data_IF_651112208494
#
_entry.id   IF_651112208494
#
_cell.length_a   1.000
_cell.length_b   1.000
_cell.length_c   1.000
_cell.angle_alpha   90.00
_cell.angle_beta   90.00
_cell.angle_gamma   90.00
#
_symmetry.space_group_name_H-M   'P 1'
#
loop_
_entity.id
_entity.type
_entity.pdbx_description
1 polymer ?
#
# COMPACT_ATOMS: atom_id res chain seq x y z
N UNK A 1 -11.09 -7.81 10.05
CA UNK A 1 -12.64 -8.25 10.35
C UNK A 1 -13.04 -9.38 8.54
N UNK A 2 -13.89 -9.73 9.20
CA UNK A 2 -13.99 -11.17 8.37
C UNK A 2 -12.73 -12.42 7.44
N UNK A 3 -13.01 -13.38 8.77
CA UNK A 3 -12.71 -14.52 8.58
C UNK A 3 -13.71 -15.53 7.85
N UNK A 4 -12.81 -16.37 6.70
CA UNK A 4 -13.61 -17.67 6.15
C UNK A 4 -13.15 -18.66 6.33
N UNK A 5 -14.24 -19.65 7.24
CA UNK A 5 -13.68 -21.27 7.39
C UNK A 5 -14.53 -21.59 6.51
N UNK A 6 -14.20 -22.89 5.97
CA UNK A 6 -14.44 -24.11 4.90
C UNK A 6 -13.55 -24.99 3.95
N UNK A 7 -13.85 -26.27 4.10
CA UNK A 7 -14.40 -27.41 4.56
C UNK A 7 -13.12 -28.25 4.71
N UNK A 8 -13.52 -29.38 5.78
CA UNK A 8 -13.14 -31.13 5.22
C UNK A 8 -13.57 -31.52 4.18
N UNK A 9 -12.49 -31.86 3.62
CA UNK A 9 -12.87 -33.29 2.38
C UNK A 9 -12.44 -34.53 3.12
N UNK A 10 -13.40 -35.22 3.22
CA UNK A 10 -13.21 -36.62 3.17
C UNK A 10 -13.09 -37.69 2.44
N UNK A 11 -12.68 -38.63 2.31
CA UNK A 11 -13.53 -39.32 1.05
C UNK A 11 -11.99 -40.09 0.01
N UNK A 12 -11.63 -41.54 0.08
CA UNK A 12 -12.77 -42.41 0.36
C UNK A 12 -11.80 -43.88 0.52
N UNK A 13 -12.16 -44.80 1.51
CA UNK A 13 -11.51 -45.99 1.26
C UNK A 13 -11.95 -46.95 0.56
N UNK A 14 -11.24 -47.90 -0.41
CA UNK A 14 -11.40 -48.41 -1.45
C UNK A 14 -11.40 -49.82 -0.63
N UNK A 15 -12.33 -50.57 0.37
CA UNK A 15 -12.06 -51.85 0.79
C UNK A 15 -12.45 -53.08 -0.34
N UNK A 16 -10.92 -53.93 -0.64
CA UNK A 16 -11.46 -55.13 -1.41
C UNK A 16 -11.28 -56.18 -0.95
N UNK A 17 -11.99 -56.91 0.21
CA UNK A 17 -11.69 -58.08 1.05
C UNK A 17 -12.58 -59.45 0.27
N UNK A 18 -11.87 -60.41 0.48
CA UNK A 18 -11.74 -61.77 0.50
C UNK A 18 -13.14 -62.26 -0.34
N UNK A 19 -12.61 -63.74 -0.88
CA UNK A 19 -13.03 -64.92 -0.82
C UNK A 19 -12.04 -65.88 -1.39
N UNK A 20 -11.22 -66.88 -0.69
CA UNK A 20 -11.81 -68.21 -0.65
C UNK A 20 -11.08 -68.87 -1.55
N UNK A 21 -10.77 -70.07 -1.75
CA UNK A 21 -10.43 -71.23 -0.60
C UNK A 21 -9.26 -72.55 -1.42
N UNK A 22 -8.92 -73.18 -0.19
CA UNK A 22 -8.40 -74.45 -0.95
C UNK A 22 -6.90 -75.02 -0.04
N UNK A 23 -7.15 -75.57 0.87
CA UNK A 23 -5.90 -76.58 1.12
C UNK A 23 -6.06 -77.51 0.44
N UNK A 24 -4.95 -78.52 0.34
CA UNK A 24 -4.01 -80.05 0.35
C UNK A 24 -3.41 -80.26 0.07
N UNK A 25 -2.25 -80.77 0.67
CA UNK A 25 -2.09 -82.19 0.96
C UNK A 25 -1.32 -82.88 0.34
N UNK A 26 -0.27 -83.62 -0.16
CA UNK A 26 0.33 -84.99 0.17
C UNK A 26 0.35 -85.65 -1.51
N UNK A 27 1.14 -86.38 -2.25
CA UNK A 27 1.03 -87.67 -2.71
C UNK A 27 2.34 -87.93 -4.06
N UNK A 28 2.90 -88.65 -3.81
CA UNK A 28 4.24 -89.29 -3.99
C UNK A 28 3.33 -90.06 -5.29
N UNK A 29 4.27 -90.22 -6.45
CA UNK A 29 4.25 -91.28 -7.07
C UNK A 29 5.20 -91.30 -8.82
N UNK A 30 6.55 -91.76 -8.75
CA UNK A 30 6.45 -93.02 -9.35
C UNK A 30 6.39 -93.04 -10.86
N UNK A 31 7.25 -93.43 -12.00
CA UNK A 31 7.05 -94.56 -12.85
C UNK A 31 8.73 -94.17 -13.53
N UNK A 32 9.51 -95.47 -13.80
CA UNK A 32 9.79 -96.67 -14.74
C UNK A 32 10.02 -96.12 -15.82
N UNK A 33 11.12 -96.94 -16.11
CA UNK A 33 12.00 -97.08 -17.22
C UNK A 33 11.11 -97.54 -18.54
N UNK A 34 11.95 -97.85 -19.91
CA UNK A 34 11.44 -99.39 -20.87
C UNK A 34 12.51 -99.74 -20.97
N UNK A 35 12.26 -101.13 -20.62
CA UNK A 35 13.08 -102.36 -20.76
C UNK A 35 12.89 -102.51 -22.33
N UNK A 36 14.72 -103.30 -23.11
CA UNK A 36 14.55 -103.51 -24.36
C UNK A 36 15.50 -105.03 -24.36
N UNK A 37 15.40 -105.82 -23.48
CA UNK A 37 15.34 -107.53 -23.93
C UNK A 37 16.07 -107.70 -25.04
N UNK A 38 16.99 -108.51 -24.76
CA UNK A 38 17.93 -109.26 -26.32
C UNK A 38 17.00 -110.10 -27.35
N UNK A 39 17.29 -109.94 -28.19
CA UNK A 39 16.89 -110.97 -29.46
C UNK A 39 18.17 -111.80 -29.99
N UNK A 40 18.53 -112.63 -29.34
CA UNK A 40 19.62 -113.73 -29.77
C UNK A 40 19.31 -114.02 -31.52
N UNK A 41 20.76 -113.87 -31.99
CA UNK A 41 20.58 -115.30 -33.27
C UNK A 41 22.35 -115.18 -33.22
N UNK A 42 22.81 -116.68 -33.57
CA UNK A 42 23.77 -117.00 -33.71
C UNK A 42 23.62 -117.87 -35.35
N UNK A 43 25.13 -117.36 -35.77
CA UNK A 43 25.31 -118.25 -37.19
C UNK A 43 26.88 -117.78 -37.41
N UNK A 44 28.00 -118.40 -36.84
CA UNK A 44 28.54 -118.89 -38.12
C UNK A 44 29.41 -117.86 -38.87
N UNK A 45 31.18 -118.09 -39.11
CA UNK A 45 32.02 -119.38 -39.00
C UNK A 45 32.93 -118.85 -38.94
N UNK A 46 34.43 -119.59 -39.06
CA UNK A 46 35.91 -119.29 -38.98
C UNK A 46 36.75 -117.86 -38.89
N UNK A 47 37.85 -117.98 -38.52
CA UNK A 47 39.00 -118.98 -38.47
C UNK A 47 40.18 -118.02 -37.84
N UNK A 48 40.82 -118.77 -36.61
CA UNK A 48 42.10 -118.46 -36.62
C UNK A 48 42.89 -116.81 -36.34
N UNK A 49 43.47 -116.62 -35.33
CA UNK A 49 44.47 -116.64 -34.98
C UNK A 49 44.69 -115.82 -33.51
N UNK A 50 45.82 -116.01 -32.99
CA UNK A 50 46.11 -115.46 -31.72
C UNK A 50 46.15 -114.40 -31.16
N UNK A 51 45.50 -113.68 -30.10
CA UNK A 51 46.00 -112.64 -29.32
C UNK A 51 45.90 -111.18 -29.63
N UNK A 52 44.82 -110.86 -30.38
CA UNK A 52 44.31 -109.34 -30.75
C UNK A 52 43.27 -108.64 -30.90
N UNK A 53 43.11 -107.84 -29.54
CA UNK A 53 42.19 -107.37 -29.34
C UNK A 53 41.55 -105.54 -29.87
N UNK A 54 42.36 -105.28 -30.34
CA UNK A 54 42.14 -104.23 -30.78
C UNK A 54 42.92 -103.19 -32.24
N UNK A 55 42.52 -102.52 -33.32
CA UNK A 55 43.48 -101.93 -34.16
C UNK A 55 43.72 -100.35 -33.71
N UNK A 56 42.98 -100.14 -33.00
CA UNK A 56 42.82 -98.23 -32.76
C UNK A 56 41.99 -98.11 -31.75
N UNK A 57 42.68 -96.95 -31.29
CA UNK A 57 42.14 -96.39 -29.59
C UNK A 57 40.58 -96.76 -29.86
N UNK A 58 40.14 -96.20 -30.78
CA UNK A 58 38.31 -96.01 -30.49
C UNK A 58 38.03 -97.76 -30.80
N UNK A 59 38.70 -99.03 -30.93
CA UNK A 59 38.41 -100.12 -30.42
C UNK A 59 38.36 -100.18 -29.20
N UNK A 60 38.74 -99.36 -28.31
CA UNK A 60 38.72 -99.70 -27.07
C UNK A 60 37.53 -99.18 -26.14
N UNK A 61 38.12 -99.70 -25.13
CA UNK A 61 36.05 -99.01 -23.88
C UNK A 61 36.97 -97.34 -24.37
N UNK A 62 36.00 -96.20 -24.01
CA UNK A 62 35.93 -94.85 -24.39
C UNK A 62 36.37 -94.14 -23.07
N UNK A 63 37.88 -93.40 -23.13
CA UNK A 63 37.90 -92.38 -22.36
C UNK A 63 37.36 -92.14 -21.30
N UNK A 64 37.75 -92.01 -19.72
CA UNK A 64 37.31 -91.08 -18.82
C UNK A 64 38.28 -90.18 -18.36
N UNK A 65 37.68 -89.29 -17.21
CA UNK A 65 38.69 -88.07 -16.48
C UNK A 65 39.67 -89.19 -15.68
N UNK A 66 39.36 -90.43 -15.55
CA UNK A 66 40.21 -91.22 -14.74
C UNK A 66 40.74 -92.34 -15.58
N UNK A 67 40.24 -92.91 -16.82
CA UNK A 67 40.99 -94.03 -17.64
C UNK A 67 41.49 -93.12 -19.15
N UNK A 68 42.49 -93.78 -19.57
CA UNK A 68 43.02 -93.33 -20.91
C UNK A 68 43.10 -94.81 -21.91
N UNK A 69 42.35 -95.02 -22.35
CA UNK A 69 42.69 -96.64 -23.05
C UNK A 69 43.48 -96.39 -24.56
N UNK A 70 44.39 -97.32 -24.89
CA UNK A 70 45.35 -97.35 -26.24
C UNK A 70 45.02 -98.41 -26.94
N UNK A 71 45.24 -98.41 -28.08
CA UNK A 71 45.56 -99.86 -28.78
C UNK A 71 47.25 -99.60 -29.00
N UNK A 72 47.93 -101.07 -28.10
CA UNK A 72 49.19 -101.14 -28.46
C UNK A 72 49.29 -101.91 -28.61
N UNK A 73 50.35 -102.40 -29.44
CA UNK A 73 50.90 -104.36 -30.61
C UNK A 73 49.09 -104.57 -29.96
N UNK A 74 47.76 -104.24 -30.55
CA UNK A 74 46.68 -104.57 -30.86
C UNK A 74 46.22 -105.55 -29.47
N UNK A 75 46.82 -104.90 -28.32
CA UNK A 75 46.24 -105.07 -27.05
C UNK A 75 45.58 -103.88 -26.71
N UNK A 76 44.25 -103.91 -25.76
CA UNK A 76 43.75 -102.15 -25.20
C UNK A 76 44.25 -101.89 -23.74
N UNK A 77 45.46 -101.51 -24.12
CA UNK A 77 46.18 -101.26 -22.51
C UNK A 77 45.53 -99.49 -22.14
N UNK A 78 45.23 -99.69 -20.52
CA UNK A 78 44.36 -98.56 -19.72
C UNK A 78 45.61 -98.26 -19.25
N UNK A 79 45.59 -96.65 -19.33
CA UNK A 79 46.63 -96.09 -18.27
C UNK A 79 45.57 -95.30 -17.24
N UNK A 80 45.46 -95.70 -16.09
CA UNK A 80 45.06 -95.22 -15.25
C UNK A 80 45.15 -93.97 -14.79
N UNK A 81 44.39 -92.85 -14.73
CA UNK A 81 45.16 -92.04 -13.61
C UNK A 81 45.19 -91.96 -12.50
N UNK A 82 46.24 -91.24 -11.97
CA UNK A 82 47.18 -91.50 -10.26
C UNK A 82 45.80 -91.20 -9.40
N UNK A 83 45.64 -91.56 -8.28
CA UNK A 83 44.80 -91.47 -7.20
C UNK A 83 44.55 -90.07 -6.79
N UNK A 84 43.96 -89.48 -6.54
CA UNK A 84 43.84 -88.02 -6.24
C UNK A 84 43.23 -87.46 -7.22
N UNK A 85 43.75 -87.32 -8.82
CA UNK A 85 43.70 -86.47 -10.24
C UNK A 85 42.20 -85.84 -9.98
N UNK A 86 42.08 -84.39 -10.04
CA UNK A 86 40.30 -83.83 -10.26
C UNK A 86 39.87 -84.71 -11.48
N UNK A 87 38.48 -85.19 -10.92
CA UNK A 87 37.06 -85.39 -12.16
C UNK A 87 36.39 -83.90 -12.48
N UNK A 88 36.84 -82.86 -13.42
CA UNK A 88 36.03 -82.21 -13.83
C UNK A 88 34.70 -82.14 -14.30
N UNK A 89 33.53 -83.07 -14.00
CA UNK A 89 32.89 -83.71 -14.67
C UNK A 89 32.16 -83.92 -13.22
N UNK A 90 31.12 -83.50 -12.59
CA UNK A 90 29.88 -83.11 -11.81
C UNK A 90 30.52 -82.43 -10.43
N UNK A 91 31.49 -81.75 -10.07
CA UNK A 91 31.91 -81.39 -8.93
C UNK A 91 30.59 -80.08 -9.02
N UNK A 92 30.40 -80.09 -7.71
CA UNK A 92 28.85 -79.05 -7.16
C UNK A 92 30.22 -77.93 -6.41
N UNK A 93 30.34 -76.35 -6.55
CA UNK A 93 30.77 -75.69 -5.82
C UNK A 93 29.69 -75.74 -4.10
N UNK A 94 30.54 -75.68 -3.29
CA UNK A 94 29.65 -75.25 -2.15
C UNK A 94 29.78 -76.57 -1.32
N UNK A 95 29.64 -77.86 -1.89
CA UNK A 95 29.02 -79.15 -1.75
C UNK A 95 30.01 -79.71 -0.79
N UNK A 96 30.92 -79.38 -0.13
CA UNK A 96 32.10 -79.26 0.58
C UNK A 96 33.13 -81.03 0.05
N UNK A 97 32.78 -81.38 -0.90
CA UNK A 97 33.22 -82.67 -1.94
C UNK A 97 34.19 -82.07 -3.19
N UNK A 98 35.02 -82.94 -3.39
CA UNK A 98 36.02 -82.92 -4.15
C UNK A 98 35.70 -84.36 -5.05
N UNK A 99 35.34 -84.50 -6.48
CA UNK A 99 36.12 -85.15 -7.48
C UNK A 99 37.34 -85.66 -7.48
N UNK A 100 37.36 -87.35 -7.45
CA UNK A 100 38.58 -87.21 -7.76
C UNK A 100 38.55 -88.76 -8.53
N UNK A 101 39.67 -89.31 -9.12
CA UNK A 101 40.36 -90.54 -9.26
C UNK A 101 40.52 -91.56 -7.91
N UNK A 102 40.14 -92.66 -8.43
CA UNK A 102 40.30 -93.88 -7.23
C UNK A 102 40.36 -94.73 -8.35
N UNK A 103 41.38 -95.69 -7.98
CA UNK A 103 41.79 -97.44 -8.64
C UNK A 103 41.30 -97.14 -10.21
N UNK A 104 40.86 -95.88 -10.98
CA UNK A 104 40.62 -95.52 -11.96
C UNK A 104 39.08 -95.89 -12.11
N UNK A 105 38.72 -94.92 -11.72
CA UNK A 105 36.51 -94.79 -11.35
C UNK A 105 36.84 -93.22 -10.95
N UNK A 106 35.71 -92.50 -11.37
CA UNK A 106 35.70 -91.29 -10.37
C UNK A 106 35.03 -91.78 -8.78
N UNK A 107 35.77 -90.70 -8.07
CA UNK A 107 35.47 -91.13 -6.72
C UNK A 107 35.14 -89.86 -5.96
N UNK A 108 34.54 -89.51 -5.17
CA UNK A 108 33.99 -88.26 -4.30
C UNK A 108 34.63 -88.23 -2.87
N UNK A 109 35.43 -87.89 -2.65
CA UNK A 109 35.99 -87.37 -1.43
C UNK A 109 35.69 -86.25 -0.49
N UNK A 110 35.85 -86.14 1.01
CA UNK A 110 35.62 -85.10 1.26
C UNK A 110 36.75 -83.42 1.14
N UNK A 111 36.29 -82.64 0.98
CA UNK A 111 37.04 -81.44 0.48
C UNK A 111 35.82 -80.19 1.66
N UNK A 112 37.20 -80.19 2.96
CA UNK A 112 36.69 -79.22 3.86
C UNK A 112 37.42 -77.41 3.23
N UNK A 113 37.76 -77.79 1.81
CA UNK A 113 38.28 -75.98 1.41
C UNK A 113 37.41 -75.57 0.27
N UNK A 114 36.31 -76.40 0.03
CA UNK A 114 34.86 -76.48 -0.53
C UNK A 114 33.97 -75.43 -0.06
N UNK A 115 34.30 -74.51 0.21
CA UNK A 115 33.42 -73.61 0.94
C UNK A 115 33.26 -72.11 -0.24
N UNK A 116 31.86 -71.52 0.11
CA UNK A 116 31.47 -70.49 -0.84
C UNK A 116 30.42 -69.96 0.32
N UNK A 117 31.29 -68.71 0.29
CA UNK A 117 30.31 -67.45 1.92
C UNK A 117 28.99 -66.93 0.92
N UNK A 118 28.31 -66.92 1.89
CA UNK A 118 27.01 -66.81 1.62
C UNK A 118 26.49 -65.05 1.04
N UNK A 119 27.65 -64.69 1.56
CA UNK A 119 27.53 -62.63 1.66
C UNK A 119 26.67 -62.46 2.51
N UNK A 120 26.37 -63.44 3.94
CA UNK A 120 25.80 -62.50 4.87
C UNK A 120 27.06 -62.32 6.43
N UNK A 121 27.80 -61.23 6.92
CA UNK A 121 28.69 -61.44 7.69
C UNK A 121 29.06 -61.57 8.85
N UNK A 122 27.50 -62.52 9.28
CA UNK A 122 26.58 -62.89 10.46
C UNK A 122 26.87 -64.32 10.61
N UNK A 123 26.55 -65.03 9.43
CA UNK A 123 26.70 -66.04 9.46
C UNK A 123 28.50 -66.39 8.87
N UNK A 124 28.72 -68.03 8.96
CA UNK A 124 29.74 -68.76 8.59
C UNK A 124 29.32 -70.36 8.28
N UNK A 125 29.36 -70.28 6.83
CA UNK A 125 29.96 -71.45 6.11
C UNK A 125 31.12 -72.01 6.51
N UNK A 126 31.02 -73.11 6.75
CA UNK A 126 32.27 -74.18 7.61
C UNK A 126 31.96 -75.58 6.31
N UNK A 127 32.72 -76.15 6.01
CA UNK A 127 33.09 -77.95 5.98
C UNK A 127 33.87 -78.91 6.65
N UNK A 128 33.15 -79.70 6.97
CA UNK A 128 33.90 -80.39 8.37
C UNK A 128 33.38 -82.09 7.96
N UNK A 129 34.58 -82.79 7.77
CA UNK A 129 34.49 -83.78 7.08
C UNK A 129 33.78 -83.93 5.65
N UNK A 130 33.86 -83.37 4.85
CA UNK A 130 32.88 -83.14 3.64
C UNK A 130 31.30 -82.94 3.72
N UNK A 131 30.85 -82.74 5.13
CA UNK A 131 29.97 -82.19 5.06
C UNK A 131 29.71 -80.96 5.35
N UNK A 132 28.48 -79.90 5.04
CA UNK A 132 28.39 -79.04 4.93
C UNK A 132 27.52 -78.30 6.37
N UNK A 133 28.23 -77.33 6.93
CA UNK A 133 27.80 -76.70 7.86
C UNK A 133 27.46 -75.13 8.04
N UNK A 134 26.57 -74.65 8.95
CA UNK A 134 26.10 -73.53 8.31
C UNK A 134 25.68 -73.07 9.95
N UNK A 135 26.11 -71.88 10.80
CA UNK A 135 26.53 -71.14 12.21
C UNK A 135 26.29 -69.85 12.13
N UNK A 136 26.16 -69.32 12.93
CA UNK A 136 26.42 -67.62 13.25
C UNK A 136 27.91 -67.65 13.36
N UNK A 137 27.95 -66.35 12.52
CA UNK A 137 29.45 -65.88 12.90
C UNK A 137 29.62 -65.40 14.90
N UNK A 138 30.80 -65.60 14.79
CA UNK A 138 30.94 -65.09 16.57
C UNK A 138 30.17 -63.55 16.91
N UNK A 139 29.98 -63.46 18.33
CA UNK A 139 29.07 -62.25 18.43
C UNK A 139 30.09 -61.29 18.67
N UNK A 140 29.76 -60.01 18.07
CA UNK A 140 31.01 -58.59 17.79
C UNK A 140 31.28 -58.89 16.31
N UNK A 141 31.33 -60.02 15.57
CA UNK A 141 31.92 -59.76 14.42
C UNK A 141 31.08 -58.18 13.66
N UNK A 142 31.79 -57.61 13.00
CA UNK A 142 31.00 -56.33 12.39
C UNK A 142 30.58 -56.63 11.30
N UNK A 143 29.36 -55.79 10.96
CA UNK A 143 28.59 -56.22 10.00
C UNK A 143 27.45 -55.05 9.36
N UNK A 144 26.55 -54.80 8.50
CA UNK A 144 26.07 -53.77 7.95
C UNK A 144 27.01 -53.09 7.63
N UNK A 145 26.09 -52.32 6.56
CA UNK A 145 26.95 -51.29 5.19
C UNK A 145 28.18 -50.65 5.70
N UNK A 146 28.22 -50.15 7.27
CA UNK A 146 29.26 -49.23 7.62
C UNK A 146 29.75 -49.84 8.51
N UNK A 147 29.91 -51.29 8.83
CA UNK A 147 30.65 -52.07 9.67
C UNK A 147 30.41 -51.49 11.20
N UNK A 148 29.33 -50.85 11.48
CA UNK A 148 29.36 -49.97 12.75
C UNK A 148 28.49 -51.23 13.58
N UNK A 149 27.45 -51.80 13.11
CA UNK A 149 27.04 -53.11 13.53
C UNK A 149 27.41 -54.66 13.86
N UNK A 150 26.75 -54.75 14.87
CA UNK A 150 27.89 -56.17 15.36
C UNK A 150 26.77 -57.48 15.32
N UNK A 151 27.27 -58.59 14.60
CA UNK A 151 26.61 -59.63 14.77
C UNK A 151 26.05 -60.40 16.39
N UNK A 152 25.12 -60.42 16.48
CA UNK A 152 24.53 -61.29 18.20
C UNK A 152 23.49 -62.48 17.07
N UNK A 153 24.15 -63.24 17.79
CA UNK A 153 23.28 -64.87 17.73
C UNK A 153 22.86 -65.32 16.22
N UNK A 154 23.83 -64.76 15.12
CA UNK A 154 23.98 -64.65 13.75
C UNK A 154 22.87 -63.73 13.09
N UNK A 155 22.50 -62.71 13.47
CA UNK A 155 22.01 -61.87 13.21
C UNK A 155 22.83 -60.19 13.54
N UNK A 156 22.58 -59.49 12.43
CA UNK A 156 23.42 -58.03 12.17
C UNK A 156 22.51 -56.77 13.37
N UNK A 157 22.90 -56.75 14.20
CA UNK A 157 22.20 -56.10 15.65
C UNK A 157 22.73 -54.90 15.71
N UNK A 158 22.40 -53.87 16.30
CA UNK A 158 22.83 -52.99 16.99
C UNK A 158 21.88 -51.19 16.38
N UNK A 159 21.59 -51.34 15.52
CA UNK A 159 21.04 -50.07 14.88
C UNK A 159 19.82 -49.82 16.23
N UNK A 160 18.98 -50.61 16.75
CA UNK A 160 17.49 -50.78 17.62
C UNK A 160 17.60 -50.35 18.97
N UNK A 161 18.86 -50.47 19.07
CA UNK A 161 19.24 -50.01 20.66
C UNK A 161 20.25 -48.46 20.47
N UNK A 162 20.51 -48.23 19.68
CA UNK A 162 21.41 -46.73 19.09
C UNK A 162 20.88 -46.45 17.67
N UNK A 163 20.43 -46.01 17.10
CA UNK A 163 20.07 -45.49 15.74
C UNK A 163 21.31 -44.52 15.51
N UNK A 164 22.45 -44.20 16.05
CA UNK A 164 23.50 -43.67 15.91
C UNK A 164 24.40 -44.42 15.42
N UNK A 165 23.99 -45.81 15.07
CA UNK A 165 25.00 -47.01 14.25
C UNK A 165 24.39 -47.19 12.61
N UNK A 166 23.83 -46.59 12.59
CA UNK A 166 23.36 -45.76 11.09
C UNK A 166 24.18 -44.76 10.91
N UNK A 167 24.67 -44.46 9.11
CA UNK A 167 24.69 -43.46 8.73
C UNK A 167 23.71 -42.61 9.16
N UNK A 168 24.48 -41.06 9.53
CA UNK A 168 24.06 -40.15 9.89
C UNK A 168 23.21 -39.60 8.77
N UNK A 169 21.90 -39.52 8.62
CA UNK A 169 21.14 -38.90 7.70
C UNK A 169 21.35 -37.66 7.48
N UNK A 170 21.18 -37.05 6.08
CA UNK A 170 20.75 -35.89 5.72
C UNK A 170 19.84 -35.13 5.72
N UNK A 171 20.60 -33.97 6.40
CA UNK A 171 19.04 -33.10 6.56
C UNK A 171 17.63 -33.13 5.67
N UNK A 172 17.51 -34.08 5.11
CA UNK A 172 16.90 -34.01 4.14
C UNK A 172 15.94 -35.42 4.34
N UNK A 173 16.93 -36.07 5.48
CA UNK A 173 16.17 -37.57 5.28
C UNK A 173 15.91 -37.49 6.83
N UNK A 174 15.14 -38.93 7.51
CA UNK A 174 15.33 -39.43 8.83
C UNK A 174 15.65 -40.95 8.93
N UNK A 175 16.11 -41.22 9.91
CA UNK A 175 16.79 -42.92 10.06
C UNK A 175 15.45 -43.34 10.78
N UNK A 176 15.09 -44.53 10.60
CA UNK A 176 14.31 -45.30 11.51
C UNK A 176 15.07 -46.95 11.46
N UNK A 177 15.11 -47.75 12.44
CA UNK A 177 15.49 -49.03 12.59
C UNK A 177 14.45 -49.86 13.13
N UNK A 178 13.61 -50.29 12.19
CA UNK A 178 12.84 -51.40 12.44
C UNK A 178 13.37 -52.97 12.65
N UNK A 179 13.41 -53.37 13.37
CA UNK A 179 13.78 -55.21 13.43
C UNK A 179 15.80 -54.68 12.89
N UNK A 180 16.46 -54.13 13.54
CA UNK A 180 17.79 -54.08 13.64
C UNK A 180 18.04 -53.31 12.00
N UNK A 181 17.03 -52.88 11.18
CA UNK A 181 17.81 -52.17 9.43
C UNK A 181 17.57 -51.11 9.60
N UNK A 182 19.10 -50.48 9.13
CA UNK A 182 18.70 -48.91 9.12
C UNK A 182 17.81 -48.44 7.53
N UNK A 183 16.78 -48.15 8.21
CA UNK A 183 15.59 -47.75 7.05
C UNK A 183 15.49 -46.19 6.84
N UNK A 184 16.24 -45.15 5.49
CA UNK A 184 16.00 -44.02 5.74
C UNK A 184 14.42 -43.79 4.77
N UNK A 185 13.63 -42.54 5.20
CA UNK A 185 12.57 -42.26 5.23
C UNK A 185 12.63 -40.52 4.83
N UNK A 186 12.67 -40.21 3.00
CA UNK A 186 12.62 -38.94 2.67
C UNK A 186 11.86 -37.34 3.33
N UNK A 187 12.10 -36.83 3.84
CA UNK A 187 11.58 -35.77 4.87
C UNK A 187 11.23 -34.83 3.62
N UNK A 188 10.47 -35.13 2.63
CA UNK A 188 10.12 -34.09 1.23
C UNK A 188 8.96 -33.11 1.73
N UNK A 189 9.52 -32.08 0.78
CA UNK A 189 9.05 -31.01 1.42
C UNK A 189 9.51 -30.31 2.92
N UNK A 190 10.38 -30.76 3.82
CA UNK A 190 10.36 -29.92 4.60
C UNK A 190 11.29 -29.09 4.26
N UNK A 191 11.52 -27.71 5.17
CA UNK A 191 11.89 -26.62 4.82
C UNK A 191 13.05 -26.82 5.45
N UNK A 192 14.04 -26.55 5.38
CA UNK A 192 15.52 -26.25 5.84
C UNK A 192 15.58 -24.96 7.10
N UNK A 193 17.14 -24.87 7.46
CA UNK A 193 17.39 -23.43 7.84
C UNK A 193 17.66 -22.67 6.91
N UNK A 194 16.91 -21.29 6.67
CA UNK A 194 17.08 -19.92 5.80
C UNK A 194 17.65 -19.31 6.14
N UNK A 195 18.92 -19.10 6.41
CA UNK A 195 19.32 -17.96 6.92
C UNK A 195 19.01 -16.21 6.49
N UNK A 196 19.34 -16.69 5.25
CA UNK A 196 18.91 -15.09 4.47
C UNK A 196 17.16 -14.90 3.93
N UNK A 197 16.85 -14.54 4.89
CA UNK A 197 15.03 -13.87 4.28
C UNK A 197 15.06 -12.33 3.67
N UNK A 198 16.34 -12.56 2.76
CA UNK A 198 16.07 -11.26 1.67
C UNK A 198 16.29 -11.71 0.33
N UNK A 199 16.55 -13.40 0.37
CA UNK A 199 17.28 -13.66 -1.52
C UNK A 199 15.82 -14.17 -2.22
N UNK A 200 14.98 -14.13 -1.57
CA UNK A 200 13.23 -15.10 -2.20
C UNK A 200 13.24 -16.07 -2.35
N UNK A 201 14.30 -16.80 -1.76
CA UNK A 201 14.47 -18.38 -2.03
C UNK A 201 14.93 -18.97 -0.59
N UNK A 202 14.18 -20.00 -0.14
CA UNK A 202 14.06 -21.44 0.71
C UNK A 202 14.69 -22.67 0.37
N UNK A 203 15.57 -23.61 1.38
CA UNK A 203 15.88 -24.47 0.89
C UNK A 203 14.79 -25.70 1.41
N UNK A 204 14.52 -26.69 0.44
CA UNK A 204 13.63 -27.70 1.21
C UNK A 204 14.45 -28.86 0.15
N UNK A 205 13.60 -30.00 1.08
CA UNK A 205 14.07 -31.45 1.01
C UNK A 205 12.98 -31.85 -0.37
N UNK A 206 13.22 -32.58 -1.71
CA UNK A 206 12.73 -33.21 -2.51
C UNK A 206 12.41 -34.31 -2.08
N UNK A 207 11.76 -34.99 -3.57
CA UNK A 207 10.99 -35.91 -3.55
C UNK A 207 12.21 -37.70 -3.33
N UNK A 208 13.80 -37.26 -3.56
CA UNK A 208 14.85 -37.81 -3.78
C UNK A 208 15.80 -37.97 -2.50
N UNK A 209 15.34 -36.81 -2.01
CA UNK A 209 15.90 -36.63 -0.31
C UNK A 209 17.26 -35.59 -0.32
N UNK A 210 17.28 -34.75 -1.60
CA UNK A 210 18.27 -33.83 -1.88
C UNK A 210 17.35 -32.50 -1.75
N UNK A 211 18.59 -31.46 -0.91
CA UNK A 211 18.28 -30.29 -0.98
C UNK A 211 18.01 -29.59 -2.22
N UNK A 212 16.93 -28.69 -2.22
CA UNK A 212 16.06 -27.86 -3.25
C UNK A 212 16.05 -26.83 -3.15
N UNK A 213 16.51 -25.69 -3.86
CA UNK A 213 16.12 -24.06 -3.75
C UNK A 213 14.72 -24.04 -4.88
N UNK A 214 13.77 -23.61 -3.28
CA UNK A 214 12.56 -22.77 -3.97
C UNK A 214 11.78 -21.85 -3.76
N UNK A 215 11.45 -20.86 -4.87
CA UNK A 215 10.87 -19.45 -4.32
C UNK A 215 9.94 -19.54 -3.06
N UNK A 216 10.04 -18.70 -2.19
CA UNK A 216 9.42 -18.11 -0.94
C UNK A 216 9.33 -16.65 -0.91
N UNK A 217 7.62 -16.45 -0.96
CA UNK A 217 6.78 -15.52 -1.26
C UNK A 217 6.89 -14.98 0.17
N UNK A 218 7.40 -15.15 1.23
CA UNK A 218 7.25 -14.61 2.33
C UNK A 218 8.36 -13.91 3.18
N UNK A 219 9.55 -14.17 2.34
CA UNK A 219 10.40 -12.92 2.26
C UNK A 219 10.13 -11.65 2.55
N UNK A 220 11.07 -10.57 3.09
CA UNK A 220 11.03 -9.28 2.51
C UNK A 220 12.12 -8.89 1.89
N UNK A 221 12.13 -8.79 0.69
CA UNK A 221 13.85 -8.04 0.04
C UNK A 221 14.18 -6.58 0.37
N UNK A 222 15.21 -5.64 0.85
CA UNK A 222 15.66 -4.85 0.91
C UNK A 222 15.07 -3.90 -0.26
N UNK A 223 13.99 -2.78 0.63
CA UNK A 223 13.49 -1.74 -0.60
C UNK A 223 14.74 -1.15 -1.31
N UNK A 224 14.90 -1.26 -2.54
CA UNK A 224 15.74 -0.39 -3.66
C UNK A 224 15.04 0.28 -4.70
N UNK A 225 14.99 1.68 -4.07
CA UNK A 225 14.89 2.25 -5.35
C UNK A 225 13.52 3.28 -4.66
N UNK A 226 12.86 3.83 -5.94
CA UNK A 226 11.52 3.80 -5.74
C UNK A 226 10.56 3.63 -4.18
N UNK A 227 10.38 4.62 -3.64
CA UNK A 227 9.63 4.42 -2.53
C UNK A 227 8.43 4.45 -1.97
N UNK A 228 7.57 4.48 -3.52
CA UNK A 228 6.44 4.14 -3.80
C UNK A 228 5.90 2.61 -4.53
N UNK A 229 7.05 1.39 -5.08
CA UNK A 229 7.05 0.46 -5.14
C UNK A 229 7.47 -0.50 -3.80
N UNK A 230 7.22 -1.57 -3.59
CA UNK A 230 7.31 -2.62 -2.40
C UNK A 230 8.18 -3.65 -3.28
N UNK A 231 9.65 -4.17 -3.41
CA UNK A 231 9.93 -4.96 -3.58
C UNK A 231 9.45 -6.67 -2.84
N UNK A 232 8.76 -7.41 -3.77
CA UNK A 232 8.04 -9.06 -3.15
C UNK A 232 8.58 -10.01 -3.52
N UNK A 233 8.64 -10.99 -2.87
CA UNK A 233 9.31 -12.57 -3.93
C UNK A 233 8.17 -12.74 -4.45
N UNK A 234 8.14 -12.93 -5.57
CA UNK A 234 7.75 -14.11 -6.75
C UNK A 234 7.67 -15.78 -6.14
N UNK A 235 6.69 -16.58 -7.00
CA UNK A 235 6.57 -18.02 -6.56
C UNK A 235 7.34 -18.86 -7.25
N UNK A 236 9.15 -17.89 -8.38
CA UNK A 236 9.40 -18.42 -8.71
C UNK A 236 11.02 -18.01 -7.87
N UNK A 237 11.35 -17.35 -6.46
CA UNK A 237 12.05 -17.34 -6.20
C UNK A 237 13.22 -15.70 -6.60
N UNK A 238 12.63 -15.07 -7.28
CA UNK A 238 12.81 -13.69 -7.74
C UNK A 238 12.00 -12.23 -7.30
N UNK A 239 13.21 -11.29 -7.35
CA UNK A 239 12.57 -10.03 -6.63
C UNK A 239 11.40 -9.73 -7.78
N UNK A 240 10.44 -9.47 -7.76
CA UNK A 240 9.30 -8.46 -8.28
C UNK A 240 9.30 -7.10 -7.76
N UNK A 241 8.64 -6.37 -8.51
CA UNK A 241 8.15 -5.41 -7.56
C UNK A 241 6.42 -4.85 -7.80
N UNK A 242 6.05 -4.53 -6.68
CA UNK A 242 4.34 -4.42 -6.22
C UNK A 242 4.20 -2.59 -6.03
N UNK A 243 3.26 -1.62 -6.49
CA UNK A 243 2.50 -0.23 -6.31
C UNK A 243 2.34 -0.56 -4.41
N UNK A 244 3.09 0.61 -3.80
CA UNK A 244 3.32 0.30 -2.36
C UNK A 244 1.61 0.75 -2.16
N UNK A 245 1.29 1.23 -0.34
CA UNK A 245 -0.02 1.73 -0.24
C UNK A 245 -0.26 2.98 -0.98
N UNK A 246 -1.09 3.10 -1.55
CA UNK A 246 -2.11 4.44 -1.75
C UNK A 246 -2.39 5.78 -0.47
N UNK A 247 -1.83 6.77 -0.77
CA UNK A 247 -1.35 8.33 0.12
C UNK A 247 -0.25 7.49 1.22
N UNK A 248 1.00 6.75 0.62
CA UNK A 248 1.83 6.45 1.80
C UNK A 248 2.75 7.78 1.52
N UNK A 249 3.53 8.54 2.52
CA UNK A 249 4.31 9.44 2.37
C UNK A 249 5.73 9.31 1.38
N UNK A 250 5.51 9.63 0.42
CA UNK A 250 6.93 9.58 -0.34
C UNK A 250 7.68 10.66 -0.68
N UNK A 251 7.63 11.60 0.32
CA UNK A 251 9.09 12.35 0.75
C UNK A 251 8.39 14.17 0.67
N UNK A 252 9.35 15.04 0.32
CA UNK A 252 9.17 16.13 0.90
C UNK A 252 8.30 17.49 -0.41
N UNK A 253 7.61 18.06 -0.32
CA UNK A 253 6.83 18.56 -0.95
C UNK A 253 7.82 19.59 -2.10
N UNK A 254 7.60 19.66 -3.56
CA UNK A 254 8.47 20.66 -4.44
C UNK A 254 8.71 21.86 -4.18
N UNK A 255 7.49 22.44 -3.14
CA UNK A 255 7.31 23.83 -2.51
C UNK A 255 6.16 24.20 -1.64
N UNK A 256 6.19 25.42 -1.54
CA UNK A 256 5.04 25.83 -0.52
C UNK A 256 3.44 25.61 -1.18
N UNK A 257 3.44 25.44 -2.51
CA UNK A 257 2.24 25.62 -3.00
C UNK A 257 1.98 24.08 -3.60
N UNK A 258 2.33 23.08 -2.76
CA UNK A 258 2.31 21.78 -2.92
C UNK A 258 1.78 21.01 -1.49
N UNK A 259 0.93 20.19 -0.98
CA UNK A 259 0.94 19.50 -0.03
C UNK A 259 2.00 18.37 -0.46
N UNK A 260 2.03 17.55 0.95
CA UNK A 260 3.44 16.52 1.32
C UNK A 260 2.72 15.17 0.21
N UNK A 261 4.01 15.22 -0.57
CA UNK A 261 3.57 14.12 -1.67
C UNK A 261 2.95 12.69 -0.84
N UNK A 262 2.51 12.08 -1.93
CA UNK A 262 1.59 10.61 -1.37
C UNK A 262 2.01 9.84 -2.73
N UNK A 263 1.97 8.37 -2.59
CA UNK A 263 2.15 7.50 -3.47
C UNK A 263 0.81 7.09 -4.14
N UNK A 264 0.44 7.31 -5.32
CA UNK A 264 -0.69 7.59 -6.06
C UNK A 264 -0.41 6.35 -6.88
N UNK A 265 -0.84 5.08 -7.58
CA UNK A 265 -0.82 4.29 -8.56
C UNK A 265 0.80 3.79 -8.40
N UNK A 266 1.70 3.48 -7.91
CA UNK A 266 3.13 3.31 -7.51
C UNK A 266 3.75 4.38 -8.01
N UNK A 267 3.35 5.52 -7.85
CA UNK A 267 4.43 6.72 -8.15
C UNK A 267 4.22 7.60 -7.20
N UNK A 268 5.09 8.62 -6.82
CA UNK A 268 4.92 9.65 -5.82
C UNK A 268 4.54 10.50 -6.26
N UNK A 269 3.44 10.92 -6.34
CA UNK A 269 2.30 12.22 -6.71
C UNK A 269 2.26 13.62 -6.22
N UNK A 270 2.63 14.71 -6.64
CA UNK A 270 3.20 16.11 -6.59
C UNK A 270 1.74 16.40 -6.90
N UNK A 271 1.05 16.99 -5.62
CA UNK A 271 -0.13 17.52 -5.59
C UNK A 271 -0.07 19.33 -5.01
N UNK A 272 -0.43 20.10 -6.28
CA UNK A 272 -0.63 21.52 -6.08
C UNK A 272 -2.21 21.32 -5.03
N UNK A 273 -1.32 22.52 -4.18
CA UNK A 273 -2.71 22.75 -3.22
C UNK A 273 -3.49 23.81 -3.71
N UNK A 274 -4.78 23.84 -3.45
CA UNK A 274 -6.19 24.78 -4.37
C UNK A 274 -5.20 26.27 -4.60
N UNK A 275 -5.90 26.47 -5.41
CA UNK A 275 -6.27 27.69 -6.11
C UNK A 275 -6.46 29.29 -5.21
N UNK A 276 -5.88 29.64 -4.67
CA UNK A 276 -6.41 31.00 -3.62
C UNK A 276 -6.01 30.24 -2.49
N UNK A 277 -5.24 29.32 -1.74
CA UNK A 277 -4.54 28.80 -0.67
C UNK A 277 -3.45 30.30 -0.07
N UNK A 278 -3.32 30.91 0.87
CA UNK A 278 -2.37 31.62 1.09
C UNK A 278 -1.38 31.06 1.80
N UNK A 279 -0.46 32.18 0.98
CA UNK A 279 1.15 31.39 1.38
C UNK A 279 1.72 32.29 2.89
N UNK A 280 1.84 33.34 1.98
CA UNK A 280 2.25 34.76 2.68
C UNK A 280 1.44 36.00 2.24
N UNK A 281 1.98 37.01 3.21
CA UNK A 281 1.97 38.63 2.90
C UNK A 281 2.88 38.79 1.47
N UNK A 282 2.16 39.36 0.66
CA UNK A 282 2.79 39.80 -0.84
C UNK A 282 4.48 41.17 -0.88
N UNK A 283 4.87 41.16 0.39
CA UNK A 283 5.76 42.34 1.01
C UNK A 283 5.15 43.72 0.37
N UNK A 284 4.00 44.00 -0.17
CA UNK A 284 3.61 45.34 -0.17
C UNK A 284 2.29 45.49 1.18
N UNK A 285 2.67 46.22 1.74
CA UNK A 285 1.31 46.88 2.64
C UNK A 285 0.49 47.58 2.15
N UNK A 286 -1.08 47.29 2.44
CA UNK A 286 -1.79 47.42 2.15
C UNK A 286 -2.42 47.81 0.83
N UNK A 287 -2.02 46.58 0.12
CA UNK A 287 -2.46 46.71 -1.46
C UNK A 287 -3.62 45.69 -1.75
N UNK A 288 -4.12 44.85 -0.21
CA UNK A 288 -4.96 44.21 -0.06
C UNK A 288 -4.49 42.48 -0.73
N UNK A 289 -3.43 42.31 -1.24
CA UNK A 289 -2.79 41.51 -1.78
C UNK A 289 -1.92 40.67 -1.29
N UNK A 290 -2.23 39.09 -1.48
CA UNK A 290 -1.02 37.96 -0.57
C UNK A 290 -0.53 37.04 -1.65
N UNK A 291 0.37 36.38 -1.69
CA UNK A 291 1.17 35.66 -1.86
C UNK A 291 -0.28 33.93 -1.77
N UNK A 292 -0.19 33.60 -3.03
CA UNK A 292 -1.41 32.60 -3.05
C UNK A 292 -1.32 31.65 -4.21
N UNK A 293 -1.44 30.51 -3.53
CA UNK A 293 -1.18 29.42 -4.73
C UNK A 293 -2.15 29.62 -6.17
N UNK A 294 -1.69 28.84 -7.11
CA UNK A 294 -2.06 29.15 -8.60
C UNK A 294 -3.02 27.98 -8.72
N UNK A 295 -3.11 27.17 -8.17
CA UNK A 295 -3.28 25.87 -8.40
C UNK A 295 -2.95 24.57 -9.30
N UNK A 296 -1.67 25.34 -9.74
CA UNK A 296 -0.49 24.49 -10.52
C UNK A 296 0.77 24.38 -9.73
N UNK A 297 0.44 24.52 -8.56
CA UNK A 297 2.15 24.54 -8.08
C UNK A 297 2.90 25.90 -7.82
N UNK A 298 2.33 26.89 -8.60
CA UNK A 298 2.90 28.23 -8.48
C UNK A 298 2.45 29.41 -8.05
N UNK A 299 2.76 30.14 -7.59
CA UNK A 299 3.05 31.62 -6.69
C UNK A 299 1.68 32.37 -7.48
N UNK A 300 0.77 33.20 -7.11
CA UNK A 300 0.31 34.63 -7.47
C UNK A 300 -0.09 35.25 -6.77
N UNK A 301 -0.55 36.39 -7.10
CA UNK A 301 -1.37 37.74 -6.02
C UNK A 301 -3.04 37.46 -5.94
N UNK A 302 -3.09 37.24 -4.64
CA UNK A 302 -5.06 37.29 -4.56
C UNK A 302 -5.33 37.84 -3.60
N UNK A 303 -6.29 37.84 -3.70
CA UNK A 303 -7.22 38.85 -2.51
C UNK A 303 -7.13 38.81 -1.25
N UNK A 304 -6.60 39.56 -0.49
CA UNK A 304 -6.61 39.74 0.53
C UNK A 304 -7.06 41.17 1.34
N UNK A 305 -8.20 40.58 2.59
CA UNK A 305 -9.06 41.79 2.67
C UNK A 305 -8.22 42.04 4.18
N UNK A 306 -7.70 41.24 4.25
CA UNK A 306 -6.99 41.34 6.04
C UNK A 306 -5.20 42.77 5.83
N UNK A 307 -4.97 42.48 4.78
CA UNK A 307 -3.69 43.30 4.17
C UNK A 307 -4.28 45.24 4.33
N UNK A 308 -4.62 45.14 5.07
CA UNK A 308 -6.02 46.59 4.91
C UNK A 308 -4.80 47.93 4.66
N UNK A 309 -4.79 48.60 3.75
CA UNK A 309 -4.20 50.04 4.17
C UNK A 309 -3.83 50.95 5.16
N UNK A 310 -3.12 51.59 5.76
CA UNK A 310 -2.47 52.37 6.54
C UNK A 310 -3.66 53.71 6.69
N UNK A 311 -3.92 53.47 7.86
CA UNK A 311 -5.06 54.30 8.00
C UNK A 311 -4.12 55.55 8.49
N UNK A 312 -3.85 56.96 7.48
CA UNK A 312 -2.82 58.02 7.64
C UNK A 312 -3.63 58.98 8.08
N UNK A 313 -4.82 59.27 8.48
CA UNK A 313 -5.60 60.01 9.38
C UNK A 313 -6.54 59.79 10.46
N UNK A 314 -6.20 59.16 11.20
CA UNK A 314 -6.48 58.16 12.31
C UNK A 314 -7.92 58.94 13.28
N UNK A 315 -8.33 60.42 13.30
CA UNK A 315 -8.94 61.21 13.46
C UNK A 315 -10.12 61.21 12.88
N UNK A 316 -10.25 61.02 11.29
CA UNK A 316 -11.17 60.79 11.02
C UNK A 316 -12.40 59.87 10.63
N UNK A 317 -13.14 60.01 9.96
CA UNK A 317 -14.10 58.83 9.51
C UNK A 317 -13.84 57.78 8.51
N UNK A 318 -12.77 58.28 7.89
CA UNK A 318 -12.24 57.05 7.03
C UNK A 318 -11.68 56.06 7.77
N UNK A 319 -11.83 54.85 7.44
CA UNK A 319 -11.13 53.92 7.72
C UNK A 319 -10.87 52.84 6.49
N UNK A 320 -9.58 52.97 5.72
CA UNK A 320 -8.89 52.58 4.61
C UNK A 320 -9.33 50.37 5.11
N UNK A 321 -10.06 50.42 3.92
CA UNK A 321 -10.56 48.72 3.85
C UNK A 321 -10.44 48.34 2.76
N UNK A 322 -10.38 46.86 2.39
CA UNK A 322 -9.92 46.04 1.30
C UNK A 322 -11.36 45.62 0.95
N UNK A 323 -11.62 45.31 -0.37
CA UNK A 323 -13.19 44.62 -0.92
C UNK A 323 -12.61 43.67 -1.89
N UNK A 324 -12.47 42.79 -1.52
CA UNK A 324 -12.19 41.75 -2.66
C UNK A 324 -11.35 42.06 -3.15
N UNK A 325 -10.25 42.00 -2.25
CA UNK A 325 -8.61 42.33 -2.66
C UNK A 325 -8.16 43.99 -3.70
N UNK A 326 -8.83 45.00 -3.15
CA UNK A 326 -8.94 46.14 -4.16
C UNK A 326 -8.89 47.11 -2.73
N UNK A 327 -7.88 47.77 -2.72
CA UNK A 327 -7.79 49.14 -1.64
C UNK A 327 -9.32 50.00 -1.93
N UNK A 328 -9.76 50.46 -0.60
CA UNK A 328 -11.26 51.08 -0.73
C UNK A 328 -10.45 51.88 0.34
N UNK A 329 -10.07 53.11 -0.27
CA UNK A 329 -9.54 54.31 0.40
C UNK A 329 -10.83 55.29 0.82
N UNK A 330 -11.95 55.31 0.76
CA UNK A 330 -13.16 56.19 1.11
C UNK A 330 -13.86 55.40 1.85
N UNK A 331 -13.81 54.02 2.21
CA UNK A 331 -14.47 53.61 3.14
C UNK A 331 -14.41 53.94 4.50
N UNK A 332 -15.57 54.20 4.99
CA UNK A 332 -16.20 54.79 6.35
C UNK A 332 -16.48 53.88 7.43
N UNK A 333 -16.44 54.33 8.44
CA UNK A 333 -16.73 54.10 9.87
C UNK A 333 -17.83 54.05 10.06
N UNK A 334 -18.44 53.03 11.13
CA UNK A 334 -20.07 53.04 11.04
C UNK A 334 -20.46 54.11 11.84
N UNK A 335 -21.79 54.91 11.57
CA UNK A 335 -22.33 55.66 12.54
C UNK A 335 -22.50 55.44 13.99
N UNK A 336 -21.83 56.51 14.45
CA UNK A 336 -21.51 56.31 15.77
C UNK A 336 -20.19 55.55 16.41
N UNK A 337 -19.12 55.57 15.62
CA UNK A 337 -18.06 55.05 15.79
C UNK A 337 -17.57 56.33 16.54
N UNK A 338 -16.39 56.16 16.92
CA UNK A 338 -15.57 57.48 17.22
C UNK A 338 -14.54 57.68 16.66
N UNK A 339 -14.14 59.47 16.22
CA UNK A 339 -13.46 59.80 15.46
C UNK A 339 -13.05 60.68 16.32
N UNK A 340 -11.84 61.24 16.10
CA UNK A 340 -10.82 62.01 17.02
C UNK A 340 -11.04 62.05 18.31
N UNK A 341 -9.61 61.56 18.84
CA UNK A 341 -9.36 61.64 20.41
C UNK A 341 -9.89 62.47 21.28
N UNK A 342 -10.45 62.14 22.29
CA UNK A 342 -11.23 62.72 23.22
C UNK A 342 -11.89 64.30 23.21
N UNK A 343 -13.00 64.52 23.59
CA UNK A 343 -14.02 63.58 24.22
C UNK A 343 -15.40 62.66 23.80
N UNK A 344 -15.68 63.50 22.34
CA UNK A 344 -16.71 63.20 22.22
C UNK A 344 -16.83 63.27 20.34
N UNK A 345 -15.88 63.19 19.34
CA UNK A 345 -16.52 62.96 18.02
C UNK A 345 -16.92 61.80 17.62
N UNK A 346 -17.78 61.48 16.73
CA UNK A 346 -18.76 60.36 16.30
C UNK A 346 -19.15 60.30 14.90
N UNK A 347 -19.06 59.35 14.03
CA UNK A 347 -19.17 59.17 12.53
C UNK A 347 -20.46 59.52 12.54
N UNK A 348 -20.72 59.87 11.63
CA UNK A 348 -22.36 60.43 10.70
C UNK A 348 -22.50 59.20 9.54
N UNK A 349 -21.87 58.23 9.26
CA UNK A 349 -22.26 57.55 8.47
C UNK A 349 -21.70 57.52 6.84
N UNK A 350 -20.66 58.54 7.07
CA UNK A 350 -19.92 58.98 6.23
C UNK A 350 -18.79 59.47 6.23
N UNK A 351 -17.82 60.17 5.40
CA UNK A 351 -16.42 60.15 5.98
C UNK A 351 -16.30 61.89 7.04
N UNK A 352 -17.53 62.26 7.39
CA UNK A 352 -17.57 63.13 8.31
C UNK A 352 -17.40 62.41 9.90
N UNK A 353 -16.51 63.73 10.27
CA UNK A 353 -16.52 63.46 12.10
C UNK A 353 -17.47 64.86 12.65
N UNK A 354 -18.44 64.03 13.45
CA UNK A 354 -19.09 65.24 13.92
C UNK A 354 -18.64 65.24 15.73
N UNK A 355 -18.24 66.80 15.86
CA UNK A 355 -17.60 66.59 17.20
C UNK A 355 -18.34 67.51 17.95
N UNK A 356 -19.42 67.47 18.90
CA UNK A 356 -20.32 68.25 19.66
C UNK A 356 -19.50 69.17 20.61
N UNK A 357 -18.93 70.15 20.30
CA UNK A 357 -18.60 71.27 21.00
C UNK A 357 -18.90 72.65 20.87
N UNK A 358 -19.52 72.99 22.00
CA UNK A 358 -19.76 74.69 21.94
C UNK A 358 -20.58 75.43 20.73
N UNK A 359 -21.58 74.32 19.89
CA UNK A 359 -22.41 75.03 18.94
C UNK A 359 -21.91 75.56 17.80
N UNK A 360 -20.51 75.32 17.61
CA UNK A 360 -20.06 75.17 15.79
C UNK A 360 -20.19 73.88 15.10
N UNK A 361 -20.47 73.07 16.14
CA UNK A 361 -20.10 71.94 15.43
C UNK A 361 -21.14 70.99 14.22
N UNK A 362 -19.97 70.69 13.69
CA UNK A 362 -20.76 69.23 12.69
C UNK A 362 -21.51 68.01 12.97
N UNK A 363 -23.12 67.95 12.96
CA UNK A 363 -23.65 67.47 13.22
C UNK A 363 -24.16 66.30 12.24
N UNK A 364 -24.74 65.10 12.71
CA UNK A 364 -25.26 64.09 11.88
C UNK A 364 -26.55 64.76 11.97
N UNK A 365 -27.05 64.61 11.11
CA UNK A 365 -28.61 64.80 10.29
C UNK A 365 -29.25 63.36 10.54
N UNK A 366 -30.82 63.26 10.10
CA UNK A 366 -31.12 62.06 10.57
C UNK A 366 -31.27 61.30 9.00
N UNK A 367 -30.30 61.93 8.08
CA UNK A 367 -29.94 61.11 6.84
C UNK A 367 -28.50 60.77 6.68
N UNK A 368 -28.07 60.54 7.62
CA UNK A 368 -26.17 60.41 8.11
C UNK A 368 -25.47 61.48 7.50
N UNK A 369 -25.91 62.02 6.91
CA UNK A 369 -25.50 63.67 6.48
C UNK A 369 -24.28 64.39 7.33
N UNK A 370 -23.21 65.18 7.04
CA UNK A 370 -22.58 66.03 7.83
C UNK A 370 -23.66 67.36 7.64
N UNK A 371 -24.09 67.62 8.59
CA UNK A 371 -24.71 69.32 8.55
C UNK A 371 -23.70 70.36 8.74
N UNK A 372 -23.43 71.29 8.10
CA UNK A 372 -22.29 72.51 8.49
C UNK A 372 -22.85 73.18 9.69
N UNK A 373 -21.72 73.93 10.07
CA UNK A 373 -21.99 74.60 11.54
C UNK A 373 -23.30 75.65 11.21
N UNK A 374 -22.92 76.37 10.29
CA UNK A 374 -23.91 77.38 9.87
C UNK A 374 -25.81 76.70 9.56
N UNK A 375 -25.99 75.44 8.97
CA UNK A 375 -27.15 74.96 8.98
C UNK A 375 -27.84 73.75 10.05
N UNK A 376 -27.03 73.62 11.04
CA UNK A 376 -27.61 73.42 12.15
C UNK A 376 -28.31 73.91 13.40
N UNK A 377 -29.57 73.72 13.34
CA UNK A 377 -30.56 74.07 13.90
C UNK A 377 -30.77 73.34 14.74
N UNK A 378 -31.22 73.32 16.28
CA UNK A 378 -32.18 73.00 17.06
C UNK A 378 -31.85 71.64 17.47
N UNK A 379 -30.81 71.00 16.69
CA UNK A 379 -30.55 69.22 16.68
C UNK A 379 -30.97 68.47 15.28
N UNK A 380 -31.58 69.84 14.62
CA UNK A 380 -31.90 69.73 13.31
C UNK A 380 -31.25 70.46 11.80
N UNK A 381 -31.04 69.34 11.13
CA UNK A 381 -30.28 70.58 9.59
C UNK A 381 -31.04 70.76 8.88
N UNK A 382 -31.21 72.16 8.66
CA UNK A 382 -31.51 72.45 7.19
C UNK A 382 -31.29 72.14 5.82
N UNK A 383 -31.86 71.67 5.07
CA UNK A 383 -31.75 70.03 4.28
C UNK A 383 -31.87 71.06 2.61
N UNK A 384 -32.49 72.49 2.97
CA UNK A 384 -32.25 72.79 1.80
C UNK A 384 -31.19 73.65 1.21
N UNK A 385 -30.69 73.34 -0.09
CA UNK A 385 -29.19 73.93 -0.73
C UNK A 385 -28.81 75.79 -0.03
N UNK A 386 -29.82 76.37 0.63
CA UNK A 386 -29.36 77.68 0.78
C UNK A 386 -30.00 78.07 2.27
N UNK A 387 -30.49 77.18 3.35
CA UNK A 387 -31.43 77.25 4.50
C UNK A 387 -30.32 77.64 5.50
N UNK A 388 -29.86 78.54 6.23
CA UNK A 388 -29.58 79.07 7.21
C UNK A 388 -30.46 78.96 8.60
N UNK A 389 -29.77 78.59 9.83
CA UNK A 389 -30.62 78.36 10.95
C UNK A 389 -30.71 79.55 11.23
N UNK A 390 -31.84 80.34 11.77
CA UNK A 390 -32.22 81.96 12.65
C UNK A 390 -33.02 81.54 13.93
N UNK A 391 -32.39 81.96 14.79
CA UNK A 391 -33.60 81.79 15.89
C UNK A 391 -33.61 80.42 16.38
N UNK A 392 -32.97 79.27 16.08
CA UNK A 392 -33.34 78.01 16.30
C UNK A 392 -34.70 77.16 15.18
N UNK A 393 -34.46 78.05 14.13
CA UNK A 393 -35.58 77.43 13.11
C UNK A 393 -34.87 77.35 11.98
N UNK A 394 -35.08 76.61 10.84
CA UNK A 394 -34.55 76.12 9.31
C UNK A 394 -35.49 77.97 8.30
N UNK A 395 -34.56 78.54 7.67
CA UNK A 395 -35.29 79.38 6.93
C UNK A 395 -34.92 78.57 5.54
N UNK A 396 -36.18 78.37 4.93
CA UNK A 396 -35.94 77.37 3.77
C UNK A 396 -36.05 77.88 2.65
N UNK A 397 -36.87 79.26 2.43
CA UNK A 397 -36.99 79.63 1.33
C UNK A 397 -36.33 81.14 0.87
N UNK A 398 -35.93 81.76 2.00
CA UNK A 398 -35.86 83.07 2.34
C UNK A 398 -34.52 84.03 2.74
N UNK A 399 -34.36 85.50 2.76
CA UNK A 399 -33.28 86.02 3.19
C UNK A 399 -33.28 86.00 4.50
N UNK A 400 -32.02 85.72 5.41
CA UNK A 400 -32.26 85.81 6.66
C UNK A 400 -32.04 87.52 7.38
N UNK A 401 -33.22 87.97 7.85
CA UNK A 401 -32.86 89.22 8.15
C UNK A 401 -32.81 89.32 9.23
N UNK A 402 -31.51 89.42 9.80
CA UNK A 402 -30.76 89.72 11.38
C UNK A 402 -31.36 88.09 11.99
N UNK A 403 -32.42 88.38 12.52
CA UNK A 403 -32.85 87.58 14.08
C UNK A 403 -34.57 86.76 13.02
N UNK A 404 -35.10 87.37 11.85
CA UNK A 404 -36.34 86.71 11.55
C UNK A 404 -36.07 86.23 9.73
N UNK A 405 -36.48 84.93 10.27
CA UNK A 405 -36.66 84.67 9.03
C UNK A 405 -37.80 84.87 8.13
N UNK A 406 -37.47 85.30 6.36
CA UNK A 406 -38.58 85.50 6.38
C UNK A 406 -39.43 84.96 4.86
N UNK A 407 -40.57 84.07 5.80
CA UNK A 407 -40.92 82.57 4.88
C UNK A 407 -41.64 82.81 3.62
N UNK A 408 -41.87 83.94 3.49
CA UNK A 408 -42.45 84.32 1.82
C UNK A 408 -41.59 84.02 0.60
N UNK A 409 -41.48 83.74 -0.38
CA UNK A 409 -40.16 83.57 -1.44
C UNK A 409 -40.32 85.14 -1.85
N UNK A 410 -41.18 86.31 -2.00
CA UNK A 410 -40.96 87.44 -2.53
C UNK A 410 -40.88 88.32 -0.87
N UNK A 411 -40.41 87.95 0.00
CA UNK A 411 -40.08 88.87 0.67
C UNK A 411 -38.46 89.49 0.96
N UNK A 412 -38.33 90.62 1.43
CA UNK A 412 -36.98 91.10 1.24
C UNK A 412 -36.80 91.55 2.68
N UNK A 413 -35.83 92.10 2.71
CA UNK A 413 -35.11 92.59 4.34
C UNK A 413 -35.12 93.90 4.52
N UNK A 414 -35.95 94.40 4.90
CA UNK A 414 -35.64 95.85 5.27
C UNK A 414 -35.50 96.58 6.42
N UNK A 415 -34.65 97.49 7.35
CA UNK A 415 -35.03 97.92 8.51
C UNK A 415 -35.06 96.75 9.76
N UNK A 416 -34.64 95.42 9.90
CA UNK A 416 -34.68 94.36 10.38
C UNK A 416 -35.77 93.92 10.58
N UNK A 417 -36.66 94.05 9.31
CA UNK A 417 -37.93 93.81 9.50
C UNK A 417 -38.35 92.97 7.91
N UNK A 418 -39.20 91.70 8.00
CA UNK A 418 -39.33 91.18 6.70
C UNK A 418 -40.72 91.84 5.65
N UNK A 419 -40.57 92.35 4.63
CA UNK A 419 -41.23 93.07 3.86
C UNK A 419 -41.61 92.30 3.01
N UNK A 420 -42.81 92.03 2.24
CA UNK A 420 -43.11 91.66 0.85
C UNK A 420 -43.08 92.64 0.05
N UNK A 421 -42.50 91.99 -1.03
CA UNK A 421 -41.96 93.14 -2.25
C UNK A 421 -42.86 93.90 -2.53
N UNK A 422 -44.30 93.67 -2.67
CA UNK A 422 -45.32 94.57 -2.89
C UNK A 422 -45.77 95.54 -2.00
N UNK A 423 -44.92 95.88 -0.97
CA UNK A 423 -45.12 96.52 0.15
C UNK A 423 -43.83 97.37 0.55
N UNK A 424 -42.89 97.00 -0.30
CA UNK A 424 -41.28 98.26 -0.10
C UNK A 424 -41.68 99.66 -1.37
N UNK A 425 -42.20 100.36 -0.29
CA UNK A 425 -42.04 101.79 -1.00
C UNK A 425 -40.71 102.53 -0.25
N UNK A 426 -39.66 102.87 -1.95
CA UNK A 426 -38.43 103.76 -1.73
C UNK A 426 -37.81 103.56 -0.41
N UNK A 427 -37.82 101.57 -0.38
CA UNK A 427 -36.90 101.41 0.69
C UNK A 427 -37.43 101.22 2.57
N UNK A 428 -38.62 101.62 2.51
CA UNK A 428 -39.69 101.77 3.44
C UNK A 428 -40.37 100.63 3.06
N UNK A 429 -40.43 99.57 4.22
CA UNK A 429 -41.53 98.59 4.53
C UNK A 429 -42.44 99.49 5.05
N UNK A 430 -43.62 99.44 4.26
CA UNK A 430 -45.20 99.98 4.70
C UNK A 430 -45.97 98.90 5.40
N UNK A 431 -46.67 99.86 6.24
CA UNK A 431 -47.70 98.59 7.01
C UNK A 431 -48.88 98.01 6.23
N UNK A 432 -49.47 97.05 6.70
CA UNK A 432 -50.49 95.87 6.03
C UNK A 432 -51.72 97.08 5.31
N UNK A 433 -52.04 97.95 6.36
CA UNK A 433 -52.92 99.07 5.96
C UNK A 433 -52.21 100.36 5.18
N UNK A 434 -51.39 99.82 4.21
CA UNK A 434 -50.65 101.24 3.82
C UNK A 434 -50.02 101.17 2.67
N UNK A 435 -50.83 101.65 1.47
CA UNK A 435 -49.87 101.24 0.09
C UNK A 435 -48.88 102.35 -0.10
N UNK A 436 -48.22 102.26 -1.40
CA UNK A 436 -46.72 102.72 -1.65
C UNK A 436 -47.70 104.28 -2.61
N UNK A 437 -47.12 105.19 -2.22
CA UNK A 437 -46.69 106.72 -2.75
C UNK A 437 -45.87 106.37 -3.89
N UNK A 438 -45.93 106.69 -5.39
CA UNK A 438 -44.82 106.54 -5.54
C UNK A 438 -44.97 108.66 -6.27
N UNK A 439 -43.73 109.02 -5.50
CA UNK A 439 -42.84 109.84 -5.08
C UNK A 439 -43.28 110.84 -4.23
N UNK A 440 -44.58 110.37 -3.63
CA UNK A 440 -44.56 111.55 -2.13
C UNK A 440 -43.91 111.77 -1.01
N UNK A 441 -43.82 112.59 -0.25
CA UNK A 441 -42.58 112.69 1.25
C UNK A 441 -42.75 111.60 2.43
N UNK A 442 -44.12 111.10 2.05
CA UNK A 442 -43.96 109.56 3.24
C UNK A 442 -44.37 108.55 2.01
N UNK A 443 -43.52 107.51 2.18
CA UNK A 443 -43.66 106.35 1.30
C UNK A 443 -44.85 105.68 1.72
N UNK A 444 -45.30 105.32 2.59
CA UNK A 444 -46.08 105.12 3.19
C UNK A 444 -47.74 106.10 3.47
N UNK A 445 -48.78 105.59 2.67
CA UNK A 445 -49.83 106.06 2.65
C UNK A 445 -50.77 105.46 3.10
N UNK A 446 -51.93 105.62 4.25
CA UNK A 446 -52.78 105.17 4.81
C UNK A 446 -53.95 104.50 3.49
N UNK A 447 -54.08 103.13 3.39
CA UNK A 447 -55.15 102.99 2.30
C UNK A 447 -56.13 103.76 2.88
N UNK A 448 -56.62 104.22 3.77
CA UNK A 448 -57.85 105.49 3.78
C UNK A 448 -58.06 106.76 3.46
N UNK A 449 -56.70 107.25 3.46
CA UNK A 449 -56.34 108.53 2.71
C UNK A 449 -55.87 108.31 1.17
N UNK A 450 -55.62 107.48 0.41
CA UNK A 450 -55.19 106.74 -0.92
C UNK A 450 -56.71 107.52 -1.69
N UNK A 451 -55.79 108.53 -2.72
CA UNK A 451 -56.92 108.31 -3.79
C UNK A 451 -56.87 107.76 -5.06
N UNK A 452 -58.11 107.63 -5.73
CA UNK A 452 -57.49 106.78 -7.02
C UNK A 452 -56.34 107.12 -7.91
N UNK A 453 -55.99 108.19 -8.16
CA UNK A 453 -55.44 109.59 -8.70
C UNK A 453 -53.84 108.91 -8.35
N UNK A 454 -53.73 107.94 -7.02
CA UNK A 454 -52.43 107.81 -6.95
C UNK A 454 -52.07 108.92 -5.81
N UNK A 455 -52.33 109.84 -5.28
CA UNK A 455 -51.90 111.10 -4.38
C UNK A 455 -52.40 110.48 -3.09
N UNK A 456 -51.73 111.08 -1.80
CA UNK A 456 -52.23 110.96 -0.69
C UNK A 456 -52.65 111.69 0.20
N UNK A 457 -53.65 111.82 0.76
CA UNK A 457 -54.40 112.64 1.14
C UNK A 457 -53.46 113.32 2.58
N UNK A 458 -53.47 114.53 3.53
CA UNK A 458 -53.10 115.18 4.65
C UNK A 458 -53.24 113.81 5.45
N UNK A 459 -52.89 114.03 6.97
CA UNK A 459 -53.65 113.23 7.97
C UNK A 459 -54.79 113.55 8.48
N UNK A 460 -55.99 112.46 8.61
CA UNK A 460 -56.92 112.80 9.05
C UNK A 460 -57.87 113.01 8.15
N UNK A 461 -57.79 113.20 6.88
CA UNK A 461 -58.92 113.67 5.47
C UNK A 461 -58.64 112.07 4.83
N UNK A 462 -59.95 112.26 4.36
CA UNK A 462 -60.32 111.10 3.18
C UNK A 462 -60.33 111.89 1.66
N UNK A 463 -60.41 110.74 0.60
CA UNK A 463 -60.52 111.45 -0.90
C UNK A 463 -61.68 111.52 -1.45
N UNK A 464 -62.33 111.97 -1.35
CA UNK A 464 -63.89 112.19 -1.97
C UNK A 464 -63.86 112.11 -3.59
N UNK A 465 -64.70 111.95 -4.08
CA UNK A 465 -64.94 110.68 -5.44
C UNK A 465 -64.33 112.50 -6.69
N UNK A 466 -64.39 113.43 -6.48
CA UNK A 466 -63.30 114.56 -7.23
C UNK A 466 -61.82 114.15 -7.02
N UNK A 467 -61.56 113.39 -6.25
CA UNK A 467 -59.53 113.43 -6.18
C UNK A 467 -59.12 114.76 -5.39
N UNK A 468 -60.01 115.17 -4.47
CA UNK A 468 -60.04 116.45 -3.60
C UNK A 468 -59.54 115.77 -1.83
N UNK A 469 -59.06 116.03 -1.17
CA UNK A 469 -58.78 115.73 0.30
C UNK A 469 -59.42 116.59 0.85
N UNK A 470 -60.62 116.12 2.40
CA UNK A 470 -61.26 116.78 3.05
C UNK A 470 -61.13 116.10 4.62
#
# INVERSE_FOLDING_TARGET
MRSFFLAMGIGAMCVAAYAGCGLTTEGELADSGPTSTSTTTSTGTGMMDAGLQCMTADDCPPNSDCTTWACTEGACIVTVAPDDTPVATGAVQGDCKKNVCKDGKPSVLPDDTDLVPDNDPCTQEMCNGGVKQAGPAPDGTACGDTGQLACVAGLCQGCAQNPANCNAPTDCQSVDCPVNTCEYTVLDGKVLADPDQTDCVKVVCDAQGNQATVGDTTETPPQMGDICKKEICDASGNVAQMNDAEGQDCGNPMGMCYNEPACASGTCAQQPKMAGVKISDNGVLGDCQATVCDGMGGMTDGPDNMDKPPDSDTTDCIVPTCVNGVPDLDATKNKGDTCTAEPSGRCCGSNCCANAMNGVSNYCDANDMCCPSNRACNGVCCTNGTASCVNNACCETGVACNNVCCMNSTASCHNNACCESAKVCNNVCCPTNHDCEPGGNSPCCPSSQRCPNGSCCPNGQTCNAGNQCN
#
